data_IF_236250519459
#
_entry.id   IF_236250519459
#
_cell.length_a   1.000
_cell.length_b   1.000
_cell.length_c   1.000
_cell.angle_alpha   90.00
_cell.angle_beta   90.00
_cell.angle_gamma   90.00
#
_symmetry.space_group_name_H-M   'P 1'
#
loop_
_entity.id
_entity.type
_entity.pdbx_description
1 polymer ?
#
# COMPACT_ATOMS: atom_id res chain seq x y z
N UNK A 1 -17.20 -3.35 27.34
CA UNK A 1 -17.97 -2.60 25.76
C UNK A 1 -16.92 -2.30 24.81
N UNK A 2 -17.59 -2.48 23.52
CA UNK A 2 -16.70 -2.62 22.56
C UNK A 2 -17.47 -1.06 21.91
N UNK A 3 -16.32 -0.34 21.36
CA UNK A 3 -16.50 0.95 20.86
C UNK A 3 -15.91 0.81 19.28
N UNK A 4 -17.23 1.41 18.68
CA UNK A 4 -16.21 1.65 16.93
C UNK A 4 -16.39 2.99 16.18
N UNK A 5 -15.62 3.45 15.67
CA UNK A 5 -16.10 4.59 14.68
C UNK A 5 -15.13 5.02 13.54
N UNK A 6 -15.07 5.67 13.48
CA UNK A 6 -13.70 6.48 12.27
C UNK A 6 -12.77 7.74 12.85
N UNK A 7 -11.70 7.04 12.49
CA UNK A 7 -10.50 8.38 12.59
C UNK A 7 -10.67 9.99 12.46
N UNK A 8 -11.57 9.94 11.49
CA UNK A 8 -12.26 11.22 11.15
C UNK A 8 -13.05 11.94 11.83
N UNK A 9 -13.76 11.50 13.02
CA UNK A 9 -14.25 11.79 13.86
C UNK A 9 -13.55 11.22 15.13
N UNK A 10 -12.81 10.71 15.82
CA UNK A 10 -12.29 10.43 16.93
C UNK A 10 -10.66 10.55 16.37
N UNK A 11 -9.75 11.28 16.74
CA UNK A 11 -8.60 11.37 16.19
C UNK A 11 -7.77 10.01 17.10
N UNK A 12 -6.88 9.53 16.30
CA UNK A 12 -6.08 8.68 16.80
C UNK A 12 -5.22 8.62 18.41
N UNK A 13 -4.58 9.73 18.90
CA UNK A 13 -4.33 10.40 19.53
C UNK A 13 -5.26 10.28 20.61
N UNK A 14 -6.64 10.81 20.57
CA UNK A 14 -7.96 10.23 21.00
C UNK A 14 -8.16 9.30 21.92
N UNK A 15 -8.14 8.26 20.75
CA UNK A 15 -7.94 7.03 21.29
C UNK A 15 -6.98 6.20 22.07
N UNK A 16 -6.31 6.83 21.99
CA UNK A 16 -4.95 6.23 22.43
C UNK A 16 -5.36 7.19 24.46
N UNK A 17 -5.90 8.12 24.53
CA UNK A 17 -5.39 8.92 25.41
C UNK A 17 -7.02 8.29 26.20
N UNK A 18 -7.98 8.01 25.45
CA UNK A 18 -8.83 6.99 26.03
C UNK A 18 -8.31 5.57 26.82
N UNK A 19 -7.63 5.20 26.27
CA UNK A 19 -7.59 3.60 26.34
C UNK A 19 -6.54 3.93 27.45
N UNK A 20 -5.85 4.97 28.04
CA UNK A 20 -5.23 5.40 29.53
C UNK A 20 -6.17 5.46 29.94
N UNK A 21 -6.76 6.91 29.94
CA UNK A 21 -7.55 7.12 31.29
C UNK A 21 -8.59 6.25 31.70
N UNK A 22 -9.61 5.39 31.19
CA UNK A 22 -10.08 4.25 31.21
C UNK A 22 -9.36 3.08 31.77
N UNK A 23 -8.43 2.75 31.78
CA UNK A 23 -7.08 1.70 31.95
C UNK A 23 -7.87 0.13 31.12
N UNK A 24 -8.04 0.85 29.98
CA UNK A 24 -8.56 -0.16 29.24
C UNK A 24 -7.84 -1.36 29.22
N UNK A 25 -8.20 -2.90 29.00
CA UNK A 25 -7.22 -3.95 27.94
C UNK A 25 -8.14 -4.28 27.12
N UNK A 26 -8.00 -4.80 26.19
CA UNK A 26 -7.98 -5.09 24.70
C UNK A 26 -7.59 -4.99 23.59
N UNK A 27 -8.30 -5.22 22.61
CA UNK A 27 -6.87 -5.18 21.30
C UNK A 27 -8.14 -3.38 20.60
N UNK A 28 -7.52 -2.68 20.01
CA UNK A 28 -7.92 -1.39 19.19
C UNK A 28 -7.56 -2.28 17.75
N UNK A 29 -8.30 -2.95 16.56
CA UNK A 29 -8.19 -2.88 15.21
C UNK A 29 -8.60 -1.85 14.74
N UNK A 30 -7.43 -1.03 13.39
CA UNK A 30 -7.99 0.05 12.70
C UNK A 30 -7.12 -0.39 11.27
N UNK A 31 -8.45 -0.21 10.16
CA UNK A 31 -8.80 -0.48 9.22
C UNK A 31 -8.83 0.15 7.87
N UNK A 32 -7.99 0.53 7.06
CA UNK A 32 -7.95 1.37 5.85
C UNK A 32 -7.31 0.54 4.58
N UNK A 33 -7.99 0.98 3.56
CA UNK A 33 -7.04 0.12 1.87
C UNK A 33 -6.54 -1.13 1.66
N UNK A 34 -7.71 -1.78 2.27
CA UNK A 34 -7.54 -3.37 3.13
C UNK A 34 -6.10 -3.87 3.71
N UNK A 35 -5.58 -2.99 4.76
CA UNK A 35 -4.73 -2.96 5.65
C UNK A 35 -5.03 -2.62 6.96
N UNK A 36 -4.92 -3.54 7.86
CA UNK A 36 -5.23 -3.61 9.40
C UNK A 36 -4.11 -3.68 10.30
N UNK A 37 -4.16 -2.81 10.57
CA UNK A 37 -3.24 -2.46 12.35
C UNK A 37 -3.89 -2.71 13.76
N UNK A 38 -3.09 -3.50 14.54
CA UNK A 38 -3.72 -3.78 15.80
C UNK A 38 -2.35 -3.45 16.90
N UNK A 39 -3.45 -2.96 17.87
CA UNK A 39 -2.80 -2.11 19.05
C UNK A 39 -3.50 -2.91 20.26
N UNK A 40 -2.36 -3.83 20.85
CA UNK A 40 -2.71 -4.26 22.28
C UNK A 40 -3.01 -3.72 23.68
N UNK A 41 -4.01 -3.63 24.24
CA UNK A 41 -3.41 -2.58 25.38
C UNK A 41 -3.91 -3.59 26.81
N UNK A 42 -3.43 -3.08 27.59
CA UNK A 42 -3.61 -3.57 29.19
C UNK A 42 -3.08 -2.61 30.33
N UNK A 43 -4.48 -2.64 31.26
CA UNK A 43 -4.56 -1.81 31.73
C UNK A 43 -3.81 -0.30 31.62
N UNK A 44 -4.16 -0.06 30.53
CA UNK A 44 -4.25 1.34 29.67
C UNK A 44 -2.48 1.63 29.24
N UNK A 45 -1.88 0.58 29.08
CA UNK A 45 -0.43 0.39 28.59
C UNK A 45 -0.59 -0.31 27.17
N UNK A 46 0.37 0.24 26.06
CA UNK A 46 0.65 -0.67 24.75
C UNK A 46 1.44 -1.82 25.02
N UNK A 47 0.98 -3.04 24.82
CA UNK A 47 1.36 -3.63 25.37
C UNK A 47 1.88 -4.72 23.86
N UNK A 48 1.41 -4.27 22.69
CA UNK A 48 2.15 -5.07 21.34
C UNK A 48 0.98 -4.38 20.39
N UNK A 49 1.48 -4.73 18.80
CA UNK A 49 1.20 -4.42 17.99
C UNK A 49 1.52 -5.41 16.74
N UNK A 50 0.44 -5.31 15.91
CA UNK A 50 0.82 -5.94 14.63
C UNK A 50 -0.14 -5.19 13.58
N UNK A 51 0.61 -5.67 12.38
CA UNK A 51 0.07 -5.01 10.96
C UNK A 51 0.40 -6.08 9.86
N UNK A 52 -0.61 -6.22 9.09
CA UNK A 52 -0.56 -6.68 7.76
C UNK A 52 -0.18 -6.09 6.54
N UNK A 53 0.45 -5.06 6.72
CA UNK A 53 0.93 -4.05 5.94
C UNK A 53 2.18 -4.54 5.54
N UNK A 54 2.30 -4.71 3.89
CA UNK A 54 3.96 -5.40 3.82
C UNK A 54 5.00 -4.51 3.70
N UNK A 55 5.10 -3.58 3.68
CA UNK A 55 6.46 -3.25 4.14
C UNK A 55 6.70 -2.99 5.68
N UNK A 56 5.43 -3.27 6.57
CA UNK A 56 5.73 -3.53 7.79
C UNK A 56 6.54 -4.50 7.69
N UNK A 57 6.25 -5.73 7.24
CA UNK A 57 6.81 -6.74 7.52
C UNK A 57 8.58 -6.81 8.44
N UNK A 58 9.02 -7.77 9.04
CA UNK A 58 10.02 -7.37 9.72
C UNK A 58 11.22 -7.81 8.55
N UNK A 59 11.29 -8.70 8.22
CA UNK A 59 11.79 -8.96 6.74
C UNK A 59 12.50 -7.76 6.06
N UNK A 60 11.49 -7.31 6.03
CA UNK A 60 11.22 -6.19 4.64
C UNK A 60 12.18 -4.95 5.41
N UNK A 61 11.70 -4.39 7.40
CA UNK A 61 12.37 -3.64 7.69
C UNK A 61 13.72 -3.76 7.62
N UNK A 62 13.99 -5.52 7.72
CA UNK A 62 15.41 -5.83 8.18
C UNK A 62 16.46 -4.94 6.78
N UNK A 63 15.42 -5.44 5.46
CA UNK A 63 16.44 -4.90 4.13
C UNK A 63 16.63 -3.27 4.11
N UNK A 64 15.36 -2.81 4.71
CA UNK A 64 15.43 -1.38 4.03
C UNK A 64 16.49 -0.69 5.14
N UNK A 65 16.73 -1.43 6.26
CA UNK A 65 17.83 -0.63 6.99
C UNK A 65 19.43 -1.35 7.13
N UNK A 66 19.00 -1.93 5.84
CA UNK A 66 20.46 -2.79 5.69
C UNK A 66 21.32 -3.75 6.90
N UNK A 67 20.53 -4.43 7.34
CA UNK A 67 20.94 -5.50 8.44
C UNK A 67 20.82 -6.48 8.01
N UNK A 68 20.14 -7.04 6.65
CA UNK A 68 19.81 -8.29 6.12
C UNK A 68 20.30 -7.85 4.42
N UNK A 69 20.52 -8.79 4.16
CA UNK A 69 20.59 -8.69 2.32
C UNK A 69 19.62 -9.65 1.93
N UNK A 70 18.96 -9.21 0.46
CA UNK A 70 17.80 -9.69 -0.26
C UNK A 70 18.14 -11.11 -0.19
N UNK A 71 19.19 -11.91 -0.60
CA UNK A 71 19.59 -13.38 -0.30
C UNK A 71 19.47 -13.60 1.01
N UNK A 72 20.32 -13.25 1.79
CA UNK A 72 19.83 -13.97 3.13
C UNK A 72 18.40 -13.53 4.15
N UNK A 73 17.61 -12.85 3.28
CA UNK A 73 16.29 -12.92 3.61
C UNK A 73 15.26 -13.91 2.85
N UNK A 74 16.12 -14.25 1.44
CA UNK A 74 15.06 -15.22 0.57
C UNK A 74 15.36 -16.60 1.38
N UNK A 75 16.99 -16.66 1.78
CA UNK A 75 17.37 -18.38 2.05
C UNK A 75 16.55 -18.28 3.79
N UNK A 76 16.47 -17.19 4.27
CA UNK A 76 16.07 -17.30 6.12
C UNK A 76 14.44 -17.68 5.25
N UNK A 77 13.53 -17.11 4.35
CA UNK A 77 12.16 -17.56 4.29
C UNK A 77 12.01 -19.27 3.71
N UNK A 78 12.94 -19.56 2.89
CA UNK A 78 13.23 -20.96 2.31
C UNK A 78 13.07 -21.82 3.49
N UNK A 79 14.30 -21.81 4.45
CA UNK A 79 14.14 -22.53 5.93
C UNK A 79 13.05 -22.27 6.84
N UNK A 80 12.53 -21.43 6.43
CA UNK A 80 10.90 -20.72 7.64
C UNK A 80 10.03 -21.58 6.52
N UNK A 81 9.76 -21.90 5.70
CA UNK A 81 8.61 -22.82 4.82
C UNK A 81 9.21 -24.31 5.24
N UNK A 82 10.20 -24.55 5.08
CA UNK A 82 10.77 -26.06 5.70
C UNK A 82 10.36 -26.23 7.37
N UNK A 83 10.55 -25.31 7.95
CA UNK A 83 10.74 -25.86 9.64
C UNK A 83 10.25 -25.07 10.32
N UNK A 84 8.78 -24.54 9.72
CA UNK A 84 8.01 -23.32 10.44
C UNK A 84 8.15 -22.60 11.72
N UNK A 85 9.59 -22.47 11.52
CA UNK A 85 10.52 -22.10 12.66
C UNK A 85 9.98 -20.14 12.31
N UNK A 86 10.33 -19.00 13.71
CA UNK A 86 10.28 -18.15 13.58
C UNK A 86 11.39 -17.31 12.69
N UNK A 87 11.18 -16.53 11.71
CA UNK A 87 12.17 -15.70 10.74
C UNK A 87 13.36 -14.80 11.55
N UNK A 88 12.84 -14.49 12.63
CA UNK A 88 13.80 -13.88 13.50
C UNK A 88 14.96 -14.78 13.91
N UNK A 89 14.39 -15.54 14.62
CA UNK A 89 14.99 -17.37 15.16
C UNK A 89 16.21 -17.59 13.97
N UNK A 90 15.59 -17.59 12.68
CA UNK A 90 16.34 -18.70 11.67
C UNK A 90 17.81 -17.66 11.45
N UNK A 91 17.12 -16.09 11.27
CA UNK A 91 18.10 -15.17 11.43
C UNK A 91 19.29 -15.04 11.93
N UNK A 92 19.00 -15.26 13.45
CA UNK A 92 19.89 -15.25 14.23
C UNK A 92 20.69 -16.55 13.87
N UNK A 93 20.20 -17.63 13.73
CA UNK A 93 21.03 -19.29 13.57
C UNK A 93 21.89 -18.75 12.05
N UNK A 94 21.44 -18.06 11.79
CA UNK A 94 22.46 -17.87 10.35
C UNK A 94 23.29 -16.87 10.79
N UNK A 95 23.60 -16.42 11.46
CA UNK A 95 24.28 -15.59 12.04
C UNK A 95 24.55 -14.01 11.36
N UNK A 96 23.31 -13.61 10.59
CA UNK A 96 23.13 -12.52 9.67
C UNK A 96 22.55 -11.67 10.94
N UNK A 97 22.30 -11.44 11.98
CA UNK A 97 21.83 -10.56 12.89
C UNK A 97 22.00 -11.00 14.23
N UNK A 98 22.55 -10.44 15.45
CA UNK A 98 22.69 -10.57 16.93
C UNK A 98 21.16 -10.56 17.71
N UNK A 99 21.18 -10.80 18.37
CA UNK A 99 19.65 -11.09 19.45
C UNK A 99 19.25 -10.12 19.56
N UNK A 100 20.38 -9.07 20.07
CA UNK A 100 19.97 -7.38 20.44
C UNK A 100 19.81 -6.57 19.87
N UNK A 101 20.47 -7.07 18.26
CA UNK A 101 20.02 -6.01 17.68
C UNK A 101 18.76 -6.06 16.80
N UNK A 102 18.80 -7.68 16.60
CA UNK A 102 17.13 -7.80 16.26
C UNK A 102 15.82 -7.48 17.40
N UNK A 103 16.27 -7.50 18.87
CA UNK A 103 15.09 -7.48 19.38
C UNK A 103 14.95 -5.52 19.48
N UNK A 104 16.29 -4.71 18.98
CA UNK A 104 15.94 -3.54 18.92
C UNK A 104 15.38 -2.72 17.36
N UNK A 105 15.60 -4.02 16.86
CA UNK A 105 14.63 -3.35 15.13
C UNK A 105 13.81 -3.83 15.44
N UNK A 106 13.15 -4.96 15.93
CA UNK A 106 11.85 -5.13 16.62
C UNK A 106 10.45 -3.94 17.14
N UNK A 107 11.70 -3.61 18.04
CA UNK A 107 11.11 -2.35 18.82
C UNK A 107 10.69 -1.65 17.88
N UNK A 108 11.69 -0.65 17.57
CA UNK A 108 11.51 -0.03 16.48
C UNK A 108 10.66 0.14 15.26
N UNK A 109 10.16 -1.05 15.07
CA UNK A 109 9.48 -1.33 13.56
C UNK A 109 7.90 -1.67 14.51
N UNK A 110 8.17 -1.77 15.99
CA UNK A 110 6.53 -1.65 16.59
C UNK A 110 6.19 -0.49 16.36
N UNK A 111 7.39 0.13 17.11
CA UNK A 111 6.82 1.78 16.99
C UNK A 111 6.56 2.33 15.77
N UNK A 112 7.20 2.47 14.68
CA UNK A 112 6.75 2.59 13.41
C UNK A 112 5.58 2.41 12.54
N UNK A 113 4.91 0.87 13.06
CA UNK A 113 3.42 0.45 13.25
C UNK A 113 2.87 1.34 13.72
N UNK A 114 2.95 1.68 14.73
CA UNK A 114 1.69 2.30 15.53
C UNK A 114 1.90 4.00 15.15
N UNK A 115 3.60 4.64 14.80
CA UNK A 115 3.58 5.93 14.53
C UNK A 115 3.10 5.54 13.12
N UNK A 116 2.89 5.25 11.76
CA UNK A 116 1.89 5.15 10.70
C UNK A 116 0.71 5.03 10.57
N UNK A 117 0.10 4.59 11.70
CA UNK A 117 -1.32 5.05 12.18
C UNK A 117 -1.68 6.67 12.15
N UNK A 118 -0.86 7.40 12.33
CA UNK A 118 -1.23 9.28 12.54
C UNK A 118 -1.08 9.96 11.03
N UNK A 119 -0.80 9.02 9.87
CA UNK A 119 -0.82 9.16 8.39
C UNK A 119 -2.49 8.93 7.84
N UNK A 120 -2.84 8.02 9.15
CA UNK A 120 -4.70 7.88 8.53
C UNK A 120 -5.68 8.90 8.78
N UNK A 121 -5.96 9.61 8.15
CA UNK A 121 -6.92 10.64 8.44
C UNK A 121 -8.29 10.43 8.21
N UNK A 122 -8.58 9.16 7.16
CA UNK A 122 -9.75 8.29 7.71
C UNK A 122 -9.66 7.13 7.30
N UNK A 123 -10.46 6.63 8.46
CA UNK A 123 -9.91 4.60 8.69
C UNK A 123 -11.28 4.35 9.74
N UNK A 124 -11.71 3.31 9.45
CA UNK A 124 -12.50 2.48 10.36
C UNK A 124 -11.60 1.97 11.58
N UNK A 125 -12.04 2.34 12.97
CA UNK A 125 -11.63 1.57 14.32
C UNK A 125 -12.37 0.99 15.01
N UNK A 126 -12.04 -0.07 15.61
CA UNK A 126 -13.04 -1.19 16.43
C UNK A 126 -12.21 -1.60 17.54
N UNK A 127 -12.42 -0.90 18.73
CA UNK A 127 -12.26 -1.87 20.03
C UNK A 127 -12.62 -2.38 20.60
N UNK A 128 -12.13 -3.95 21.23
CA UNK A 128 -12.66 -4.85 21.68
C UNK A 128 -12.04 -4.96 23.03
N UNK A 129 -12.77 -5.31 24.24
CA UNK A 129 -12.60 -4.85 25.55
C UNK A 129 -12.25 -6.60 25.90
N UNK A 130 -11.11 -6.85 26.52
CA UNK A 130 -10.90 -8.05 26.89
C UNK A 130 -10.56 -9.08 25.75
N UNK A 131 -10.50 -8.67 24.55
CA UNK A 131 -9.87 -9.52 23.28
C UNK A 131 -8.44 -9.60 23.79
N UNK A 132 -8.37 -10.93 23.68
CA UNK A 132 -6.93 -12.10 23.86
C UNK A 132 -5.89 -10.79 22.71
N UNK A 133 -4.41 -10.79 23.10
CA UNK A 133 -3.27 -10.60 22.35
C UNK A 133 -3.18 -11.86 21.38
N UNK A 134 -3.02 -11.69 20.00
CA UNK A 134 -2.81 -12.16 18.86
C UNK A 134 -1.20 -13.08 19.16
N UNK A 135 -0.92 -14.32 18.95
CA UNK A 135 0.10 -14.77 19.45
C UNK A 135 1.61 -14.12 18.58
N UNK A 136 1.09 -13.60 17.23
CA UNK A 136 1.97 -13.18 16.35
C UNK A 136 2.14 -11.48 16.46
N UNK A 137 1.07 -10.94 17.37
CA UNK A 137 2.23 -9.64 17.73
C UNK A 137 3.14 -9.39 17.95
N UNK A 138 3.72 -8.03 17.81
CA UNK A 138 4.78 -7.94 18.33
C UNK A 138 4.46 -7.36 19.91
N UNK A 139 5.46 -7.89 20.80
CA UNK A 139 5.66 -7.77 22.38
C UNK A 139 6.33 -6.33 22.27
N UNK A 140 5.93 -5.25 23.05
CA UNK A 140 6.41 -4.04 23.22
C UNK A 140 5.32 -3.39 24.28
N UNK A 141 6.51 -2.70 25.29
CA UNK A 141 6.37 -1.60 26.13
C UNK A 141 6.31 -0.30 25.12
N UNK A 142 5.29 0.47 25.22
CA UNK A 142 5.47 1.77 24.18
C UNK A 142 4.75 2.85 25.41
N UNK A 143 5.46 3.84 25.93
CA UNK A 143 4.83 4.77 26.55
C UNK A 143 3.78 5.51 25.21
N UNK A 144 2.30 5.48 25.90
CA UNK A 144 1.39 6.48 25.13
C UNK A 144 1.55 7.57 24.78
N UNK A 145 1.81 8.35 26.02
CA UNK A 145 2.17 9.94 25.89
C UNK A 145 3.19 10.05 25.13
N UNK A 146 4.31 10.01 24.53
CA UNK A 146 5.63 9.76 23.86
C UNK A 146 5.27 9.37 22.37
N UNK A 147 4.26 8.53 22.34
CA UNK A 147 3.75 8.13 21.07
C UNK A 147 2.80 9.06 20.40
N UNK A 148 2.13 9.64 21.15
CA UNK A 148 1.31 10.85 20.85
C UNK A 148 1.78 11.93 20.45
N UNK A 149 2.98 12.52 20.94
CA UNK A 149 3.71 13.54 21.12
C UNK A 149 4.73 13.15 19.79
N UNK A 150 5.47 11.75 19.79
CA UNK A 150 6.00 11.87 18.19
C UNK A 150 4.90 12.15 17.09
N UNK A 151 3.38 11.49 17.38
CA UNK A 151 2.19 11.79 16.16
C UNK A 151 1.88 12.67 16.35
N UNK A 152 1.87 14.08 17.02
CA UNK A 152 1.54 14.82 16.49
C UNK A 152 3.19 16.10 15.47
N UNK A 153 4.33 15.21 15.76
CA UNK A 153 5.70 15.67 14.83
C UNK A 153 5.22 15.39 13.57
N UNK A 154 4.87 14.11 13.63
CA UNK A 154 4.83 13.35 12.84
C UNK A 154 3.38 13.61 11.72
N UNK A 155 2.35 14.33 12.22
CA UNK A 155 1.47 15.14 11.23
C UNK A 155 1.94 16.24 10.51
N UNK A 156 2.78 17.10 11.34
CA UNK A 156 3.29 18.61 10.87
C UNK A 156 4.35 18.15 9.72
N UNK A 157 5.42 16.86 9.79
CA UNK A 157 6.24 16.72 8.75
C UNK A 157 5.39 16.09 7.24
N UNK A 158 4.11 15.49 7.88
CA UNK A 158 3.41 15.07 6.73
C UNK A 158 2.69 16.19 6.33
N UNK A 159 2.49 17.28 6.54
CA UNK A 159 1.85 17.98 5.91
C UNK A 159 3.24 19.36 5.30
N UNK A 160 4.35 19.31 5.77
CA UNK A 160 5.22 19.62 4.84
C UNK A 160 5.99 18.75 4.03
N UNK A 161 5.84 17.41 4.07
CA UNK A 161 5.98 16.25 2.52
C UNK A 161 5.09 17.14 1.57
N UNK A 162 3.94 17.10 2.04
CA UNK A 162 2.60 17.18 0.93
C UNK A 162 3.09 19.30 0.49
N UNK A 163 3.52 19.30 1.33
CA UNK A 163 3.46 21.26 0.49
C UNK A 163 5.29 21.04 -0.65
N UNK A 164 5.65 20.34 -0.86
CA UNK A 164 6.43 19.70 -1.26
C UNK A 164 6.42 18.91 -2.45
N UNK A 165 5.53 17.97 -2.27
CA UNK A 165 5.94 16.66 -3.21
C UNK A 165 3.86 17.11 -3.48
N UNK A 166 3.41 17.33 -4.82
CA UNK A 166 2.29 17.64 -5.42
C UNK A 166 1.45 15.87 -5.46
N UNK A 167 2.59 15.02 -6.14
CA UNK A 167 1.64 13.95 -6.15
C UNK A 167 2.61 12.66 -6.15
N UNK A 168 2.13 11.45 -5.98
CA UNK A 168 3.31 10.58 -6.20
C UNK A 168 4.13 10.43 -7.07
N UNK A 169 3.74 10.93 -8.39
CA UNK A 169 4.27 11.29 -9.62
C UNK A 169 5.76 11.97 -9.98
N UNK A 170 5.67 12.99 -8.71
CA UNK A 170 6.70 13.99 -9.25
C UNK A 170 8.10 12.68 -9.37
N UNK A 171 9.35 13.09 -10.51
CA UNK A 171 10.15 12.65 -10.80
C UNK A 171 11.31 13.60 -9.91
N UNK A 172 12.76 12.53 -9.95
CA UNK A 172 13.54 13.27 -8.82
C UNK A 172 14.97 13.06 -9.66
N UNK A 173 16.00 13.84 -9.77
CA UNK A 173 17.32 13.63 -10.27
C UNK A 173 17.95 13.79 -9.04
N UNK A 174 19.16 13.36 -8.81
CA UNK A 174 20.66 13.68 -8.21
C UNK A 174 20.78 15.11 -8.43
N UNK A 175 20.92 15.93 -7.54
CA UNK A 175 21.22 17.20 -7.90
C UNK A 175 23.18 16.99 -7.98
N UNK A 176 23.75 17.93 -7.82
CA UNK A 176 25.30 18.48 -8.36
C UNK A 176 25.87 18.12 -6.76
N UNK A 177 24.94 18.48 -5.54
CA UNK A 177 25.94 18.59 -4.23
C UNK A 177 25.86 17.08 -3.94
N UNK A 178 27.31 16.66 -3.68
CA UNK A 178 27.98 15.36 -3.04
C UNK A 178 27.01 15.08 -1.48
N UNK A 179 26.65 13.95 -1.49
CA UNK A 179 26.13 13.24 -0.21
C UNK A 179 27.34 13.37 1.28
N UNK A 180 27.04 13.79 2.38
CA UNK A 180 28.13 13.72 3.20
C UNK A 180 28.57 11.67 3.94
N UNK A 181 29.58 11.44 4.29
CA UNK A 181 29.61 10.01 4.26
C UNK A 181 28.64 9.80 5.52
N UNK A 182 28.01 10.73 6.57
CA UNK A 182 27.40 10.08 7.22
C UNK A 182 26.01 9.49 6.80
N UNK A 183 25.50 10.09 5.90
CA UNK A 183 24.17 9.63 4.88
C UNK A 183 24.30 8.84 4.27
N UNK A 184 25.33 8.71 3.28
CA UNK A 184 25.87 7.10 2.64
C UNK A 184 25.99 5.86 3.31
N UNK A 185 26.57 5.75 4.63
CA UNK A 185 26.08 5.15 5.89
C UNK A 185 25.07 4.43 6.24
N UNK A 186 24.23 5.28 6.20
CA UNK A 186 22.74 4.74 6.39
C UNK A 186 22.07 4.14 5.23
N UNK A 187 22.03 2.58 5.63
CA UNK A 187 21.44 1.79 4.11
C UNK A 187 20.50 1.96 4.26
N UNK A 188 19.01 2.93 4.83
CA UNK A 188 18.12 3.37 4.27
C UNK A 188 18.31 4.45 3.16
N UNK A 189 19.12 5.55 3.63
CA UNK A 189 19.32 6.94 2.85
C UNK A 189 20.30 6.13 1.19
N UNK A 190 21.13 5.39 1.43
CA UNK A 190 21.76 4.93 0.57
C UNK A 190 20.77 4.24 -0.61
N UNK A 191 20.12 3.45 -0.35
CA UNK A 191 19.04 2.45 -0.47
C UNK A 191 17.83 3.58 -1.80
N UNK A 192 17.81 4.73 -0.51
CA UNK A 192 16.65 5.75 -1.56
C UNK A 192 17.21 6.49 -2.77
N UNK A 193 19.02 6.88 -2.26
CA UNK A 193 19.56 7.65 -3.31
C UNK A 193 19.97 6.46 -4.02
N UNK A 194 20.19 5.32 -4.37
CA UNK A 194 20.28 4.35 -5.28
C UNK A 194 19.26 4.13 -6.74
N UNK A 195 17.87 4.66 -5.81
CA UNK A 195 17.00 4.63 -6.75
C UNK A 195 16.68 5.77 -7.90
N UNK A 196 17.04 6.78 -7.52
CA UNK A 196 16.64 8.07 -8.02
C UNK A 196 18.18 8.39 -9.25
N UNK A 197 17.38 8.37 -10.01
CA UNK A 197 18.29 8.10 -11.75
C UNK A 197 17.71 9.61 -12.62
N UNK A 198 16.37 10.24 -12.53
CA UNK A 198 16.56 11.29 -13.34
C UNK A 198 14.70 10.66 -14.23
N UNK A 199 14.53 9.51 -13.84
CA UNK A 199 13.28 8.94 -14.39
C UNK A 199 12.50 8.61 -13.65
N UNK A 200 13.00 8.00 -12.76
CA UNK A 200 11.88 7.18 -11.59
C UNK A 200 11.05 8.43 -11.13
N UNK A 201 9.59 7.94 -10.38
CA UNK A 201 8.68 8.65 -9.75
C UNK A 201 8.92 8.44 -8.10
N UNK A 202 8.65 9.41 -7.42
CA UNK A 202 8.04 9.23 -5.85
C UNK A 202 7.69 8.00 -5.82
N UNK A 203 6.76 7.41 -6.68
CA UNK A 203 5.82 6.44 -6.56
C UNK A 203 6.88 4.87 -6.42
N UNK A 204 7.21 4.81 -7.98
CA UNK A 204 8.50 4.47 -8.18
C UNK A 204 9.59 4.21 -7.13
N UNK A 205 10.25 5.13 -6.39
CA UNK A 205 11.00 5.15 -5.47
C UNK A 205 10.80 4.58 -3.91
N UNK A 206 9.01 5.07 -3.62
CA UNK A 206 8.38 4.26 -2.36
C UNK A 206 8.86 2.50 -2.71
N UNK A 207 8.30 2.17 -3.69
CA UNK A 207 8.46 0.78 -4.13
C UNK A 207 10.19 0.12 -3.90
N UNK A 208 10.94 0.38 -4.52
CA UNK A 208 11.87 -0.08 -4.33
C UNK A 208 12.97 0.05 -3.06
N UNK A 209 12.39 0.90 -2.34
CA UNK A 209 13.15 1.09 -0.99
C UNK A 209 12.45 0.13 0.45
N UNK A 210 11.50 -0.33 0.14
CA UNK A 210 10.95 -1.41 1.45
C UNK A 210 10.74 -1.22 2.78
N UNK A 211 10.53 0.87 2.77
CA UNK A 211 10.85 1.22 4.30
C UNK A 211 9.42 1.61 3.69
N UNK A 212 8.62 2.21 4.95
CA UNK A 212 7.28 3.35 5.07
C UNK A 212 7.70 4.12 4.14
N UNK A 213 6.41 4.86 3.84
CA UNK A 213 6.01 6.34 2.54
C UNK A 213 6.67 6.97 3.44
N UNK A 214 6.66 7.42 4.86
CA UNK A 214 7.06 8.57 5.64
C UNK A 214 8.40 8.77 6.06
N UNK A 215 9.07 7.84 5.89
CA UNK A 215 10.65 7.58 6.37
C UNK A 215 11.22 8.48 4.88
N UNK A 216 10.35 7.64 3.90
CA UNK A 216 11.04 8.21 2.65
C UNK A 216 10.83 9.14 2.09
N UNK A 217 9.50 9.69 2.54
CA UNK A 217 9.15 10.89 1.48
C UNK A 217 10.12 12.19 2.62
N UNK A 218 9.98 11.78 4.26
CA UNK A 218 10.89 12.47 4.85
C UNK A 218 12.22 12.81 4.90
N UNK A 219 12.52 11.30 3.83
CA UNK A 219 14.19 12.00 3.73
C UNK A 219 14.25 12.53 2.25
N UNK A 220 13.79 12.29 1.55
CA UNK A 220 14.09 13.38 -0.22
C UNK A 220 13.15 14.99 0.39
N UNK A 221 12.60 14.58 1.34
CA UNK A 221 11.86 15.96 1.74
C UNK A 221 13.57 16.85 2.04
N UNK A 222 13.78 16.53 2.97
CA UNK A 222 15.40 16.77 3.42
C UNK A 222 16.43 17.14 2.32
N UNK A 223 16.38 16.14 1.73
CA UNK A 223 17.38 15.86 0.46
C UNK A 223 16.95 17.55 -0.81
N UNK A 224 15.52 17.35 -0.92
CA UNK A 224 15.75 18.37 -1.80
C UNK A 224 16.05 19.80 -1.15
N UNK A 225 15.71 19.99 0.06
CA UNK A 225 16.21 21.42 0.73
C UNK A 225 17.67 21.53 0.89
N UNK A 226 17.92 20.14 0.54
CA UNK A 226 19.79 20.25 0.72
C UNK A 226 20.44 20.38 -0.13
N UNK A 227 19.54 20.14 -1.91
CA UNK A 227 20.41 20.49 -2.66
C UNK A 227 20.94 18.78 -3.71
N UNK A 228 20.59 18.33 -2.13
CA UNK A 228 21.01 17.05 -2.96
C UNK A 228 20.46 16.47 -4.27
N UNK A 229 19.08 16.48 -4.23
CA UNK A 229 17.76 15.57 -4.86
C UNK A 229 17.51 16.78 -5.66
N UNK A 230 16.61 17.18 -6.92
CA UNK A 230 16.16 18.05 -7.41
C UNK A 230 15.00 17.14 -7.94
N UNK A 231 14.15 18.68 -8.37
CA UNK A 231 12.69 18.07 -8.84
C UNK A 231 12.78 18.52 -10.08
N UNK A 232 12.58 17.63 -11.25
CA UNK A 232 12.50 17.49 -12.27
C UNK A 232 11.38 17.43 -13.23
N UNK A 233 10.43 16.97 -12.59
CA UNK A 233 9.09 17.14 -13.42
C UNK A 233 7.96 16.52 -12.61
N UNK A 234 6.89 15.93 -13.44
CA UNK A 234 5.84 15.27 -13.31
C UNK A 234 5.22 13.90 -14.08
N UNK A 235 5.51 12.95 -13.78
CA UNK A 235 5.09 11.92 -14.33
C UNK A 235 3.80 11.30 -14.07
N UNK A 236 2.55 11.16 -14.51
CA UNK A 236 0.99 10.78 -13.89
C UNK A 236 1.57 9.28 -14.16
N UNK A 237 1.74 8.14 -13.25
CA UNK A 237 1.41 6.86 -13.75
C UNK A 237 0.08 6.59 -13.93
N UNK A 238 -0.09 5.66 -15.02
CA UNK A 238 -1.47 4.46 -15.22
C UNK A 238 -1.94 3.81 -13.65
N UNK A 239 -2.98 4.22 -13.53
CA UNK A 239 -3.33 2.79 -12.69
C UNK A 239 -3.72 2.71 -11.41
N UNK A 240 -2.96 3.81 -10.42
CA UNK A 240 -2.47 3.61 -9.04
C UNK A 240 -2.62 5.34 -8.30
N UNK A 241 -3.69 5.74 -8.22
CA UNK A 241 -3.84 6.92 -7.04
C UNK A 241 -3.48 6.37 -5.57
N UNK A 242 -1.72 5.76 -5.25
CA UNK A 242 -1.23 5.57 -4.13
C UNK A 242 -0.38 6.60 -3.36
N UNK A 243 -0.23 7.61 -2.87
CA UNK A 243 -0.68 8.09 -1.64
C UNK A 243 1.35 8.56 -1.35
N UNK A 244 0.90 9.94 -1.16
CA UNK A 244 1.84 10.44 -0.88
C UNK A 244 0.96 11.02 1.22
N UNK A 245 0.30 9.82 1.54
CA UNK A 245 0.15 9.52 3.01
C UNK A 245 -1.82 9.69 3.15
N UNK A 246 -2.59 10.11 1.65
CA UNK A 246 -3.75 10.60 2.04
C UNK A 246 -4.79 11.50 2.58
N UNK A 247 -5.14 12.49 1.70
CA UNK A 247 -5.52 13.56 1.42
C UNK A 247 -6.76 14.20 2.51
N UNK A 248 -6.28 15.70 2.88
CA UNK A 248 -7.25 16.64 2.74
C UNK A 248 -6.33 17.88 2.55
N UNK A 249 -6.59 18.84 1.76
CA UNK A 249 -6.79 19.88 1.37
C UNK A 249 -7.67 20.31 0.09
N UNK A 250 -8.93 20.68 0.40
CA UNK A 250 -9.71 21.79 -0.15
C UNK A 250 -8.57 23.21 -0.49
N UNK A 251 -7.79 23.18 -1.28
CA UNK A 251 -7.32 24.62 -1.75
C UNK A 251 -8.61 25.56 -1.68
N UNK A 252 -8.72 26.44 -0.85
CA UNK A 252 -9.93 27.10 -0.60
C UNK A 252 -10.42 27.83 -1.96
N UNK A 253 -11.89 27.46 -2.29
CA UNK A 253 -12.54 28.41 -3.09
C UNK A 253 -12.45 29.51 -3.04
N UNK A 254 -11.51 30.45 -3.78
CA UNK A 254 -11.79 31.97 -3.72
C UNK A 254 -13.14 32.22 -3.79
N UNK A 255 -13.49 33.09 -3.56
CA UNK A 255 -14.92 33.79 -3.46
C UNK A 255 -14.96 34.13 -4.76
N UNK A 256 -16.24 33.86 -5.68
CA UNK A 256 -16.92 34.09 -6.73
C UNK A 256 -17.29 35.09 -5.97
N UNK A 257 -17.59 36.00 -5.98
CA UNK A 257 -18.04 37.38 -6.09
C UNK A 257 -18.67 37.19 -8.00
N UNK A 258 -19.83 37.20 -8.24
CA UNK A 258 -20.17 38.28 -9.04
C UNK A 258 -21.87 37.82 -9.44
N UNK A 259 -22.94 38.53 -9.48
CA UNK A 259 -23.76 38.57 -10.31
C UNK A 259 -25.00 37.76 -10.58
N UNK A 260 -25.61 37.81 -9.57
CA UNK A 260 -27.24 37.02 -10.06
C UNK A 260 -27.93 37.83 -11.21
N UNK A 261 -28.38 38.20 -11.92
CA UNK A 261 -29.16 38.99 -12.26
C UNK A 261 -30.94 37.95 -12.72
N UNK A 262 -32.05 38.16 -12.69
CA UNK A 262 -33.16 37.38 -13.14
C UNK A 262 -33.73 37.84 -14.51
N UNK A 263 -34.18 36.12 -14.62
CA UNK A 263 -34.90 36.79 -16.31
C UNK A 263 -36.44 36.17 -15.72
N UNK A 264 -37.13 37.13 -16.14
CA UNK A 264 -38.93 36.69 -15.59
C UNK A 264 -39.68 35.76 -16.52
N UNK A 265 -40.21 35.15 -15.83
CA UNK A 265 -41.55 33.87 -15.76
C UNK A 265 -41.91 34.06 -17.79
N UNK A 266 -42.79 32.89 -18.66
CA UNK A 266 -42.65 33.09 -19.73
C UNK A 266 -44.71 33.32 -19.70
N UNK A 267 -44.62 34.28 -20.72
CA UNK A 267 -45.87 33.89 -21.39
C UNK A 267 -47.01 33.14 -21.45
N UNK A 268 -47.91 32.74 -21.96
CA UNK A 268 -48.84 31.80 -21.81
C UNK A 268 -49.88 32.46 -23.04
N UNK A 269 -49.79 30.62 -23.64
CA UNK A 269 -50.86 30.68 -25.17
C UNK A 269 -50.97 31.01 -26.44
N UNK A 270 -51.68 30.58 -26.80
CA UNK A 270 -52.56 29.67 -27.10
C UNK A 270 -52.68 28.20 -27.93
N UNK A 271 -53.41 26.52 -27.90
CA UNK A 271 -53.64 25.86 -28.71
C UNK A 271 -54.21 25.70 -29.62
N UNK A 272 -53.57 25.02 -30.52
CA UNK A 272 -54.26 24.03 -32.01
C UNK A 272 -54.05 22.57 -31.82
N UNK A 273 -55.16 21.61 -31.49
CA UNK A 273 -55.19 20.30 -31.76
C UNK A 273 -55.04 20.01 -33.22
N UNK A 274 -54.85 18.61 -33.73
CA UNK A 274 -53.99 17.47 -33.44
C UNK A 274 -53.89 16.75 -35.10
N UNK A 275 -52.71 16.48 -35.15
CA UNK A 275 -52.11 15.33 -36.29
C UNK A 275 -51.34 14.18 -35.81
N UNK A 276 -51.46 13.57 -36.29
CA UNK A 276 -50.92 11.99 -35.67
C UNK A 276 -49.57 11.35 -36.69
N UNK A 277 -48.42 11.83 -35.58
CA UNK A 277 -47.10 11.15 -36.43
C UNK A 277 -46.54 10.11 -35.25
N UNK A 278 -46.40 8.85 -35.71
CA UNK A 278 -45.18 7.83 -35.52
C UNK A 278 -44.41 8.14 -34.23
N UNK A 279 -44.61 7.38 -32.95
CA UNK A 279 -44.04 7.36 -31.95
C UNK A 279 -42.04 6.42 -32.79
N UNK A 280 -41.12 7.62 -32.89
CA UNK A 280 -39.63 7.27 -32.43
C UNK A 280 -39.49 6.44 -31.27
N UNK A 281 -39.04 5.28 -30.87
CA UNK A 281 -38.66 4.86 -29.40
C UNK A 281 -37.95 6.09 -29.04
N UNK A 282 -38.12 6.95 -27.78
CA UNK A 282 -37.13 7.50 -26.90
C UNK A 282 -36.18 6.72 -26.77
N UNK A 283 -34.59 7.13 -26.83
CA UNK A 283 -33.29 6.75 -26.40
C UNK A 283 -33.40 6.53 -24.73
N UNK A 284 -33.73 5.02 -24.24
CA UNK A 284 -33.44 4.70 -22.50
C UNK A 284 -32.57 5.88 -22.20
N UNK A 285 -33.57 6.53 -21.09
CA UNK A 285 -32.84 7.52 -19.91
C UNK A 285 -31.45 5.98 -19.29
N UNK A 286 -30.39 6.66 -19.05
CA UNK A 286 -29.28 6.01 -18.29
C UNK A 286 -30.02 5.25 -17.54
N UNK A 287 -29.94 4.02 -16.77
CA UNK A 287 -30.15 3.40 -15.87
C UNK A 287 -29.53 4.47 -14.51
N UNK A 288 -30.08 4.23 -13.22
CA UNK A 288 -29.48 4.93 -12.61
C UNK A 288 -28.10 4.06 -11.94
N UNK A 289 -27.41 4.70 -11.43
CA UNK A 289 -25.85 4.17 -11.05
C UNK A 289 -26.39 2.64 -10.44
N UNK A 290 -26.09 1.44 -9.96
CA UNK A 290 -26.29 0.19 -9.37
C UNK A 290 -26.08 0.86 -7.78
N UNK A 291 -27.06 0.63 -6.48
CA UNK A 291 -26.83 0.96 -5.97
C UNK A 291 -25.64 -0.08 -5.13
N UNK A 292 -25.20 0.17 -4.36
CA UNK A 292 -24.38 -0.51 -2.90
C UNK A 292 -24.57 -2.16 -2.80
N UNK A 293 -25.97 -2.33 -2.55
CA UNK A 293 -26.59 -3.59 -2.64
C UNK A 293 -26.66 -4.28 -3.49
N UNK A 294 -27.14 -3.75 -4.56
CA UNK A 294 -27.17 -4.68 -6.11
C UNK A 294 -25.85 -4.62 -6.47
N UNK A 295 -24.60 -3.86 -6.20
CA UNK A 295 -23.49 -4.44 -6.61
C UNK A 295 -23.08 -5.59 -5.61
N UNK A 296 -23.16 -5.33 -4.43
CA UNK A 296 -23.06 -6.27 -3.63
C UNK A 296 -23.47 -7.70 -4.26
N UNK A 297 -24.52 -7.98 -4.53
CA UNK A 297 -25.50 -8.90 -5.01
C UNK A 297 -24.37 -9.17 -6.87
N UNK A 298 -24.07 -8.31 -7.45
CA UNK A 298 -23.35 -8.68 -8.36
C UNK A 298 -22.15 -9.39 -8.01
N UNK A 299 -21.40 -8.74 -7.27
CA UNK A 299 -20.03 -9.49 -6.40
C UNK A 299 -20.28 -10.83 -6.64
N UNK A 300 -21.31 -11.28 -5.56
CA UNK A 300 -21.82 -12.45 -5.08
C UNK A 300 -21.68 -13.72 -6.73
N UNK A 301 -23.10 -12.90 -7.50
CA UNK A 301 -23.01 -13.70 -8.37
C UNK A 301 -21.74 -14.15 -9.39
N UNK A 302 -21.05 -13.23 -9.07
CA UNK A 302 -19.74 -13.35 -10.30
C UNK A 302 -18.99 -14.55 -9.61
N UNK A 303 -19.07 -14.23 -8.13
CA UNK A 303 -18.16 -15.25 -7.20
C UNK A 303 -18.87 -16.41 -7.99
N UNK A 304 -20.38 -16.89 -7.61
CA UNK A 304 -20.63 -18.28 -7.77
C UNK A 304 -20.60 -18.31 -9.31
N UNK A 305 -20.54 -17.84 -10.16
CA UNK A 305 -19.81 -18.13 -11.46
C UNK A 305 -18.58 -18.21 -11.93
N UNK A 306 -17.91 -17.80 -11.00
CA UNK A 306 -16.28 -18.80 -10.93
C UNK A 306 -15.98 -17.14 -11.96
N UNK A 307 -16.33 -16.21 -12.02
CA UNK A 307 -15.72 -15.26 -12.41
C UNK A 307 -14.81 -14.10 -11.28
N UNK A 308 -13.93 -14.56 -10.79
CA UNK A 308 -13.08 -13.54 -9.65
C UNK A 308 -12.68 -12.38 -9.79
N UNK A 309 -12.05 -12.18 -10.99
CA UNK A 309 -11.27 -11.63 -11.51
C UNK A 309 -12.59 -10.06 -11.07
N UNK A 310 -13.59 -9.86 -11.94
CA UNK A 310 -14.25 -9.34 -12.10
C UNK A 310 -15.16 -9.24 -11.04
N UNK A 311 -15.41 -10.13 -9.89
CA UNK A 311 -16.02 -9.77 -8.62
C UNK A 311 -14.94 -8.98 -7.91
N UNK A 312 -13.56 -9.08 -8.02
CA UNK A 312 -12.64 -8.53 -7.17
C UNK A 312 -13.12 -6.87 -7.54
N UNK A 313 -13.02 -6.45 -8.94
CA UNK A 313 -13.18 -4.90 -9.36
C UNK A 313 -14.55 -4.40 -8.71
N UNK A 314 -15.78 -5.36 -8.95
CA UNK A 314 -16.68 -4.53 -8.13
C UNK A 314 -16.45 -4.43 -6.75
N UNK A 315 -15.90 -5.84 -5.49
CA UNK A 315 -15.43 -5.58 -4.70
C UNK A 315 -14.98 -4.16 -4.22
N UNK A 316 -14.19 -3.80 -4.95
CA UNK A 316 -13.05 -2.92 -4.79
C UNK A 316 -13.76 -1.45 -4.63
N UNK A 317 -14.60 -1.60 -5.51
CA UNK A 317 -15.32 0.08 -5.94
C UNK A 317 -16.57 -0.25 -4.43
N UNK A 318 -16.85 -1.26 -3.90
CA UNK A 318 -17.76 -1.15 -3.33
C UNK A 318 -16.80 -0.88 -1.74
N UNK A 319 -15.75 -1.34 -1.58
CA UNK A 319 -14.59 -0.90 -0.37
C UNK A 319 -14.46 0.78 -0.31
N UNK A 320 -14.02 1.27 -1.31
CA UNK A 320 -13.87 2.56 -1.28
C UNK A 320 -15.19 3.45 -1.06
N UNK A 321 -16.32 2.79 -1.20
CA UNK A 321 -17.81 3.19 -0.62
C UNK A 321 -17.90 2.93 0.80
N UNK A 322 -17.98 1.89 1.55
CA UNK A 322 -17.92 1.68 2.54
C UNK A 322 -16.84 0.63 3.31
N UNK A 323 -15.56 1.35 3.49
CA UNK A 323 -14.43 0.53 4.39
C UNK A 323 -15.01 -0.02 5.22
N UNK A 324 -14.26 -1.24 5.80
CA UNK A 324 -14.58 -1.57 7.24
C UNK A 324 -15.99 -2.18 7.41
N UNK A 325 -16.96 -2.73 6.49
CA UNK A 325 -18.17 -3.03 6.78
C UNK A 325 -17.42 -4.34 6.48
N UNK A 326 -18.20 -5.18 7.73
CA UNK A 326 -17.53 -6.85 8.20
C UNK A 326 -18.29 -7.63 7.08
N UNK A 327 -19.45 -7.42 6.18
CA UNK A 327 -19.70 -8.56 4.92
C UNK A 327 -19.15 -8.47 4.26
N UNK A 328 -18.67 -6.90 3.82
CA UNK A 328 -17.96 -6.69 3.04
C UNK A 328 -16.64 -7.25 2.87
N UNK A 329 -15.72 -7.38 3.94
CA UNK A 329 -14.54 -7.73 3.97
C UNK A 329 -14.42 -9.06 4.28
N UNK A 330 -15.28 -9.93 4.81
CA UNK A 330 -15.59 -11.25 4.25
C UNK A 330 -15.67 -11.74 2.77
N UNK A 331 -16.25 -10.98 2.37
CA UNK A 331 -16.51 -11.31 0.56
C UNK A 331 -16.09 -10.89 -0.01
N UNK A 332 -14.89 -9.87 0.29
CA UNK A 332 -13.67 -9.82 -0.39
C UNK A 332 -12.62 -10.70 -0.11
N UNK A 333 -12.11 -11.23 1.08
CA UNK A 333 -11.00 -12.21 1.54
C UNK A 333 -11.75 -13.53 1.01
N UNK A 334 -13.03 -13.45 0.75
CA UNK A 334 -13.34 -14.86 0.00
C UNK A 334 -12.92 -14.83 -1.62
N UNK A 335 -12.95 -13.85 -1.86
CA UNK A 335 -12.95 -13.44 -3.22
C UNK A 335 -11.37 -13.20 -3.47
N UNK A 336 -10.41 -12.64 -2.71
CA UNK A 336 -8.88 -12.85 -2.66
C UNK A 336 -8.51 -14.44 -2.53
N UNK A 337 -9.22 -14.81 -2.10
CA UNK A 337 -8.58 -16.45 -1.87
C UNK A 337 -8.95 -17.24 -3.11
N UNK A 338 -10.25 -16.98 -3.21
CA UNK A 338 -10.39 -17.92 -4.76
C UNK A 338 -9.38 -17.43 -5.46
N UNK A 339 -9.14 -16.09 -5.45
CA UNK A 339 -8.28 -15.15 -6.59
C UNK A 339 -6.81 -16.17 -7.00
N UNK A 340 -6.29 -15.87 -5.64
CA UNK A 340 -4.93 -16.67 -5.25
C UNK A 340 -4.70 -18.17 -5.62
N UNK A 341 -5.78 -18.95 -5.26
CA UNK A 341 -6.01 -20.65 -5.46
C UNK A 341 -5.62 -20.27 -7.20
N UNK A 342 -6.71 -19.64 -7.60
CA UNK A 342 -6.93 -19.82 -9.33
C UNK A 342 -5.50 -19.27 -9.79
N UNK A 343 -4.54 -18.55 -9.36
CA UNK A 343 -3.41 -17.98 -10.21
C UNK A 343 -2.61 -19.13 -9.87
N UNK A 344 -2.38 -19.70 -8.06
CA UNK A 344 -1.79 -20.68 -8.21
C UNK A 344 -1.66 -21.90 -9.34
N UNK A 345 -3.12 -22.09 -9.53
CA UNK A 345 -3.45 -23.40 -10.58
C UNK A 345 -2.86 -23.06 -11.58
N UNK A 346 -3.22 -22.08 -12.65
CA UNK A 346 -3.40 -22.13 -13.80
C UNK A 346 -1.78 -21.26 -13.94
N UNK A 347 -1.72 -20.27 -15.14
CA UNK A 347 -0.62 -19.84 -15.50
C UNK A 347 0.85 -19.26 -14.95
N UNK A 348 0.01 -18.73 -13.82
CA UNK A 348 0.75 -17.72 -12.68
C UNK A 348 1.66 -19.05 -11.42
N UNK A 349 1.67 -20.15 -11.68
CA UNK A 349 2.27 -21.12 -10.84
C UNK A 349 3.55 -20.26 -9.63
N UNK A 350 3.90 -21.04 -8.79
CA UNK A 350 4.94 -19.75 -8.54
C UNK A 350 6.29 -20.49 -8.49
N UNK A 351 6.61 -21.39 -9.25
CA UNK A 351 7.97 -22.22 -10.14
C UNK A 351 7.85 -21.04 -11.49
N UNK A 352 6.81 -20.36 -11.66
CA UNK A 352 7.38 -20.16 -12.93
C UNK A 352 8.01 -19.23 -13.09
N UNK A 353 9.18 -18.62 -13.97
CA UNK A 353 9.92 -17.16 -14.23
C UNK A 353 9.23 -16.49 -15.37
N UNK A 354 8.43 -15.18 -15.06
CA UNK A 354 8.27 -14.15 -15.61
C UNK A 354 9.09 -13.31 -16.13
N UNK A 355 9.01 -13.15 -17.17
CA UNK A 355 10.48 -12.54 -18.56
C UNK A 355 9.74 -11.26 -19.58
N UNK A 356 10.21 -9.91 -19.10
CA UNK A 356 9.64 -8.54 -19.67
C UNK A 356 9.85 -8.96 -20.99
N UNK A 357 9.02 -8.28 -21.78
CA UNK A 357 9.27 -8.58 -23.70
C UNK A 357 9.49 -7.44 -23.63
N UNK A 358 10.92 -7.32 -24.37
CA UNK A 358 11.79 -6.14 -24.75
C UNK A 358 11.38 -5.54 -25.92
N UNK A 359 10.39 -5.68 -26.33
CA UNK A 359 9.31 -4.36 -27.24
C UNK A 359 8.20 -3.88 -26.40
N UNK A 360 8.24 -3.85 -25.45
CA UNK A 360 6.94 -3.26 -24.39
C UNK A 360 7.08 -1.84 -24.91
N UNK A 361 6.20 -1.26 -26.19
CA UNK A 361 5.88 0.00 -25.95
C UNK A 361 4.94 0.45 -24.93
N UNK A 362 5.64 0.90 -23.50
CA UNK A 362 5.22 1.69 -22.48
C UNK A 362 4.02 2.87 -22.49
N UNK A 363 4.77 3.39 -23.78
CA UNK A 363 3.98 4.89 -24.56
C UNK A 363 2.62 4.30 -24.76
N UNK A 364 1.91 3.07 -25.22
CA UNK A 364 0.89 2.45 -25.81
C UNK A 364 0.04 2.01 -24.53
N UNK A 365 0.59 1.36 -23.77
CA UNK A 365 0.06 0.96 -22.47
C UNK A 365 0.80 1.30 -21.39
N UNK A 366 0.16 2.55 -20.50
CA UNK A 366 1.09 2.64 -19.17
C UNK A 366 0.51 2.02 -18.06
N UNK A 367 2.11 1.31 -17.70
CA UNK A 367 2.31 0.67 -16.35
C UNK A 367 2.21 1.25 -14.93
N UNK A 368 1.83 0.74 -13.78
CA UNK A 368 1.80 1.40 -12.89
C UNK A 368 2.82 1.29 -12.16
N UNK A 369 3.02 1.94 -11.05
CA UNK A 369 4.49 1.92 -10.26
C UNK A 369 4.54 0.35 -9.66
N UNK A 370 4.11 -0.40 -9.08
CA UNK A 370 3.69 -1.44 -8.87
C UNK A 370 4.36 -2.23 -9.78
N UNK A 371 3.68 -2.12 -11.45
CA UNK A 371 3.87 -3.33 -12.23
C UNK A 371 5.44 -2.68 -12.70
N UNK A 372 6.02 -1.50 -13.10
CA UNK A 372 6.84 -1.14 -13.24
C UNK A 372 7.97 -2.01 -12.39
N UNK A 373 8.03 -1.52 -11.19
CA UNK A 373 8.68 -2.47 -10.31
C UNK A 373 8.83 -3.53 -10.38
N UNK A 374 7.52 -4.79 -10.72
CA UNK A 374 7.54 -6.10 -10.88
C UNK A 374 8.53 -6.08 -12.09
N UNK A 375 8.52 -5.81 -13.41
CA UNK A 375 9.33 -5.55 -14.84
C UNK A 375 10.77 -5.47 -14.03
N UNK A 376 10.92 -4.13 -13.35
CA UNK A 376 12.53 -4.22 -13.21
C UNK A 376 12.67 -5.58 -12.27
N UNK A 377 12.58 -6.27 -11.76
CA UNK A 377 12.40 -7.24 -10.68
C UNK A 377 12.99 -8.36 -11.57
N UNK A 378 11.92 -8.20 -12.66
CA UNK A 378 12.23 -9.75 -13.57
C UNK A 378 13.05 -9.94 -14.39
N UNK A 379 14.05 -8.83 -14.52
CA UNK A 379 15.26 -9.03 -15.32
C UNK A 379 16.18 -9.68 -14.65
N UNK A 380 16.14 -9.92 -13.14
CA UNK A 380 16.85 -10.70 -12.34
C UNK A 380 16.88 -12.28 -12.27
N UNK A 381 15.85 -12.73 -13.59
CA UNK A 381 15.70 -14.14 -13.70
C UNK A 381 14.72 -14.29 -12.09
N UNK A 382 14.23 -14.11 -11.25
CA UNK A 382 13.38 -14.06 -10.37
C UNK A 382 12.12 -15.16 -10.62
N UNK A 383 11.94 -16.02 -10.21
CA UNK A 383 10.48 -16.54 -10.08
C UNK A 383 9.35 -16.03 -9.41
N UNK A 384 8.08 -16.39 -9.21
CA UNK A 384 6.89 -16.01 -9.10
C UNK A 384 7.07 -16.15 -7.15
N UNK A 385 7.40 -17.06 -7.12
CA UNK A 385 7.76 -17.55 -5.53
C UNK A 385 8.87 -16.00 -4.67
N UNK A 386 9.72 -15.81 -5.54
CA UNK A 386 10.67 -14.64 -5.01
C UNK A 386 10.12 -13.53 -5.23
N UNK A 387 9.32 -13.39 -6.43
CA UNK A 387 8.36 -12.05 -6.32
C UNK A 387 7.72 -11.73 -5.21
N UNK A 388 7.15 -13.04 -4.93
CA UNK A 388 6.19 -12.87 -3.89
C UNK A 388 6.90 -12.26 -2.27
N UNK A 389 8.00 -12.64 -2.20
CA UNK A 389 8.63 -12.39 -0.86
C UNK A 389 9.12 -11.45 -0.74
N UNK A 390 9.56 -10.71 -2.06
CA UNK A 390 10.45 -9.60 -2.07
C UNK A 390 9.99 -8.15 -2.56
N UNK A 391 8.85 -8.52 -3.41
CA UNK A 391 7.84 -7.11 -3.52
C UNK A 391 7.09 -6.85 -2.27
N UNK A 392 7.28 -5.52 -1.84
CA UNK A 392 6.77 -4.75 -0.52
C UNK A 392 5.36 -4.35 -1.14
N UNK A 393 4.31 -5.82 -1.36
CA UNK A 393 3.10 -5.33 -1.44
C UNK A 393 2.15 -6.47 -1.19
N UNK A 394 1.05 -6.62 -1.14
CA UNK A 394 0.00 -7.77 -1.02
C UNK A 394 -0.02 -8.92 -1.89
N UNK A 395 0.30 -10.09 -1.19
CA UNK A 395 0.33 -11.48 -2.84
C UNK A 395 -0.75 -11.33 -3.52
N UNK A 396 -1.70 -10.75 -3.22
CA UNK A 396 -2.70 -10.81 -3.85
C UNK A 396 -2.95 -9.44 -4.98
N UNK A 397 -1.80 -8.18 -4.45
CA UNK A 397 -1.84 -7.55 -5.73
C UNK A 397 -0.64 -7.68 -6.58
N UNK A 398 0.51 -8.48 -6.25
CA UNK A 398 1.60 -9.09 -6.98
C UNK A 398 0.96 -10.11 -8.05
N UNK A 399 -0.07 -11.18 -7.73
CA UNK A 399 -0.84 -11.73 -8.94
C UNK A 399 -1.94 -10.97 -9.47
N UNK A 400 -2.49 -9.70 -8.96
CA UNK A 400 -3.18 -8.77 -10.17
C UNK A 400 -2.29 -8.57 -11.07
N UNK A 401 -1.48 -7.67 -10.22
CA UNK A 401 -0.24 -6.86 -11.45
C UNK A 401 0.35 -8.04 -12.45
N UNK A 402 0.45 -9.23 -11.99
CA UNK A 402 1.08 -10.35 -12.96
C UNK A 402 0.16 -10.23 -13.93
N UNK A 403 -1.20 -10.63 -13.36
CA UNK A 403 -2.04 -11.02 -14.39
C UNK A 403 -2.16 -9.73 -15.60
N UNK A 404 -2.22 -8.82 -14.89
CA UNK A 404 -2.64 -7.82 -16.26
C UNK A 404 -1.17 -7.56 -17.16
N UNK A 405 -0.02 -7.55 -16.85
CA UNK A 405 1.19 -8.17 -17.40
C UNK A 405 0.76 -9.02 -18.35
N UNK A 406 0.92 -10.40 -17.84
CA UNK A 406 0.67 -11.17 -18.95
C UNK A 406 -0.91 -10.70 -20.05
N UNK A 407 -1.84 -10.48 -19.55
CA UNK A 407 -3.05 -9.83 -20.14
C UNK A 407 -2.79 -8.93 -21.03
N UNK A 408 -1.82 -8.11 -20.89
CA UNK A 408 -1.11 -7.12 -21.80
C UNK A 408 -0.07 -7.66 -23.11
N UNK A 409 0.44 -8.76 -22.65
CA UNK A 409 1.29 -9.45 -23.14
C UNK A 409 2.43 -8.66 -23.18
N UNK A 410 2.64 -8.35 -22.39
CA UNK A 410 4.01 -7.29 -20.97
C UNK A 410 5.44 -8.26 -21.05
N UNK A 411 4.35 -9.70 -20.67
CA UNK A 411 5.67 -10.89 -20.00
C UNK A 411 5.44 -12.50 -20.84
N UNK A 412 6.40 -12.99 -20.58
CA UNK A 412 6.53 -14.66 -20.97
C UNK A 412 6.56 -15.20 -20.05
N UNK A 413 5.95 -15.91 -19.52
CA UNK A 413 6.06 -17.04 -18.39
C UNK A 413 6.80 -18.05 -19.02
N UNK A 414 8.10 -18.55 -18.72
CA UNK A 414 8.76 -19.98 -18.92
C UNK A 414 8.40 -20.87 -16.93
N UNK A 415 8.41 -21.70 -18.32
CA UNK A 415 8.47 -23.21 -16.47
C UNK A 415 10.03 -23.12 -16.22
N UNK A 416 10.53 -22.90 -15.02
CA UNK A 416 11.56 -23.33 -14.36
C UNK A 416 11.03 -24.60 -13.92
N UNK A 417 11.35 -25.59 -14.26
CA UNK A 417 11.25 -27.21 -13.79
C UNK A 417 12.11 -26.92 -12.98
N UNK A 418 11.88 -27.35 -11.44
CA UNK A 418 12.85 -27.74 -10.11
C UNK A 418 14.15 -27.04 -10.42
N UNK A 419 14.64 -26.05 -10.95
CA UNK A 419 15.47 -25.46 -11.30
C UNK A 419 16.18 -25.70 -9.53
N UNK A 420 17.16 -25.91 -8.82
CA UNK A 420 17.72 -26.03 -8.02
C UNK A 420 18.70 -24.83 -8.15
N UNK A 421 18.62 -23.82 -7.12
CA UNK A 421 19.42 -22.74 -6.73
C UNK A 421 20.78 -22.62 -6.89
N UNK A 422 21.25 -23.75 -7.61
CA UNK A 422 23.04 -23.48 -7.23
C UNK A 422 23.31 -22.97 -8.44
N UNK A 423 23.29 -21.39 -7.92
CA UNK A 423 24.34 -20.54 -8.92
C UNK A 423 24.96 -20.56 -9.54
N UNK A 424 24.34 -19.84 -11.45
CA UNK A 424 25.13 -19.23 -12.07
C UNK A 424 24.75 -17.94 -11.73
N UNK A 425 26.11 -17.09 -11.11
CA UNK A 425 25.90 -15.78 -10.53
C UNK A 425 25.19 -14.79 -11.20
N UNK A 426 24.60 -14.11 -10.82
CA UNK A 426 23.64 -12.77 -11.24
C UNK A 426 25.10 -12.04 -11.68
N UNK A 427 25.31 -11.54 -13.05
CA UNK A 427 26.27 -10.30 -13.16
C UNK A 427 26.00 -9.44 -11.86
N UNK A 428 27.63 -9.10 -10.81
CA UNK A 428 27.47 -8.69 -10.27
C UNK A 428 27.54 -7.26 -10.99
N UNK A 429 26.20 -6.29 -10.17
CA UNK A 429 26.14 -5.30 -10.65
C UNK A 429 26.92 -4.80 -9.22
N UNK A 430 27.85 -4.22 -9.64
CA UNK A 430 28.80 -3.16 -8.26
C UNK A 430 27.60 -1.69 -8.68
N UNK A 431 26.98 -1.85 -6.97
CA UNK A 431 26.84 -0.80 -6.39
C UNK A 431 28.43 -0.03 -6.50
N UNK A 432 28.67 1.25 -7.00
CA UNK A 432 29.17 2.13 -7.13
C UNK A 432 28.86 3.17 -6.18
#
# INVERSE_FOLDING_TARGET
MSIQGNLNTMKLADLLRWAVENNETGVLAIERNKVCKRIAFREGRITGCSSDDPPSRIGQFLLARGKITREELAKALDVQKETETNLGEILQDMGVIEAEEFAFELSAKAEENILSLFDWNDAVFRFKQNEPEDPWMLDVQLTVEEIIERGAERIEQVVAIRRMFVSSGVVLERGDVEFPPEIMNNGLARGILGTIDGERTIGEVLYHTHASDFLVLKFLVSAVHSGFVTIVGIREPNGESSTLLDTMATVGSAPEESAAEPVPDPVEKPSTDPATETSVPQPMAPRPPATFEERLELAQHLLAQDDVEAALEVLDGCYDERPGDEFLGHLIQKAETAFLTHCRAGDLKSTFVPNPIASLDVTATPLSPAELFLVGMMGEGHNIQTLLWVAPMREVDVYRALARLNKIAAIELRDAGDVDLKGEKAPAVEWA
#
